data_IF_124577638052
#
_entry.id   IF_124577638052
#
_cell.length_a   1.000
_cell.length_b   1.000
_cell.length_c   1.000
_cell.angle_alpha   90.00
_cell.angle_beta   90.00
_cell.angle_gamma   90.00
#
_symmetry.space_group_name_H-M   'P 1'
#
loop_
_entity.id
_entity.type
_entity.pdbx_description
1 polymer ?
#
# COMPACT_ATOMS: atom_id res chain seq x y z
N UNK A 1 -3.66 -22.20 -24.53
CA UNK A 1 -4.86 -22.35 -24.72
C UNK A 1 -5.86 -23.92 -25.12
N UNK A 2 -6.88 -23.71 -24.51
CA UNK A 2 -7.88 -25.33 -24.87
C UNK A 2 -7.96 -25.50 -23.58
N UNK A 3 -6.84 -25.32 -22.73
CA UNK A 3 -6.50 -26.46 -21.13
C UNK A 3 -8.02 -26.12 -20.78
N UNK A 4 -8.34 -27.21 -19.83
CA UNK A 4 -9.20 -27.02 -18.87
C UNK A 4 -8.42 -27.13 -17.74
N UNK A 5 -9.65 -26.10 -16.80
CA UNK A 5 -8.67 -25.82 -15.34
C UNK A 5 -10.03 -25.77 -14.59
N UNK A 6 -10.12 -26.64 -13.35
CA UNK A 6 -11.10 -26.87 -12.31
C UNK A 6 -10.85 -25.79 -11.41
N UNK A 7 -12.52 -24.88 -11.16
CA UNK A 7 -12.63 -23.74 -10.14
C UNK A 7 -13.78 -23.94 -9.56
N UNK A 8 -13.87 -24.09 -8.22
CA UNK A 8 -15.05 -24.67 -6.98
C UNK A 8 -15.18 -26.04 -8.05
N UNK A 9 -14.58 -26.92 -8.30
CA UNK A 9 -15.54 -28.04 -9.11
C UNK A 9 -15.89 -28.43 -10.15
N UNK A 10 -16.28 -27.24 -10.55
CA UNK A 10 -16.75 -26.76 -12.01
C UNK A 10 -15.37 -26.94 -12.94
N UNK A 11 -15.62 -27.13 -14.16
CA UNK A 11 -14.76 -27.33 -15.41
C UNK A 11 -14.69 -26.09 -16.30
N UNK A 12 -13.60 -25.27 -16.23
CA UNK A 12 -13.60 -23.74 -17.11
C UNK A 12 -12.51 -24.24 -18.25
N UNK A 13 -13.06 -23.75 -19.38
CA UNK A 13 -12.21 -24.16 -20.56
C UNK A 13 -10.74 -22.66 -20.58
N UNK A 14 -9.75 -22.89 -20.79
CA UNK A 14 -8.95 -21.48 -21.35
C UNK A 14 -9.20 -20.76 -22.71
N UNK A 15 -9.73 -19.91 -22.64
CA UNK A 15 -10.26 -19.21 -23.76
C UNK A 15 -8.80 -18.05 -24.06
N UNK A 16 -8.15 -17.70 -23.47
CA UNK A 16 -6.78 -16.74 -23.50
C UNK A 16 -6.13 -16.80 -22.06
N UNK A 17 -4.72 -16.36 -22.52
CA UNK A 17 -3.92 -15.55 -21.27
C UNK A 17 -3.47 -14.47 -21.78
N UNK A 18 -3.60 -13.43 -20.87
CA UNK A 18 -3.08 -12.00 -20.72
C UNK A 18 -1.85 -11.99 -20.90
N UNK A 19 -1.06 -10.89 -20.80
CA UNK A 19 0.10 -10.96 -21.20
C UNK A 19 0.82 -11.15 -19.58
N UNK A 20 2.14 -11.08 -19.72
CA UNK A 20 2.83 -11.31 -18.63
C UNK A 20 2.93 -10.42 -17.45
N UNK A 21 2.60 -9.21 -18.17
CA UNK A 21 2.98 -7.88 -16.94
C UNK A 21 1.79 -7.49 -16.87
N UNK A 22 0.47 -8.11 -17.43
CA UNK A 22 -0.67 -8.03 -17.29
C UNK A 22 -1.27 -8.78 -15.48
N UNK A 23 -1.18 -7.94 -14.81
CA UNK A 23 -1.83 -8.27 -12.83
C UNK A 23 -3.06 -8.18 -12.66
N UNK A 24 -3.82 -7.17 -13.39
CA UNK A 24 -5.18 -7.18 -13.59
C UNK A 24 -5.11 -5.56 -13.39
N UNK A 25 -6.30 -4.50 -12.68
CA UNK A 25 -6.66 -3.68 -12.87
C UNK A 25 -6.57 -2.79 -11.59
N UNK A 26 -6.39 -3.59 -9.79
CA UNK A 26 -6.14 -3.89 -8.80
C UNK A 26 -4.79 -3.31 -8.70
N UNK A 27 -4.38 -2.01 -7.80
CA UNK A 27 -2.94 -2.31 -7.12
C UNK A 27 -3.32 -3.22 -6.08
N UNK A 28 -1.87 -3.86 -6.20
CA UNK A 28 -1.47 -4.59 -4.81
C UNK A 28 -2.62 -6.13 -4.94
N UNK A 29 -3.55 -6.30 -5.86
CA UNK A 29 -4.36 -7.46 -6.16
C UNK A 29 -4.18 -7.92 -7.29
N UNK A 30 -3.32 -9.17 -6.94
CA UNK A 30 -2.74 -10.19 -8.02
C UNK A 30 -3.90 -10.93 -8.50
N UNK A 31 -4.41 -10.50 -9.78
CA UNK A 31 -5.62 -11.24 -10.40
C UNK A 31 -4.84 -12.18 -11.36
N UNK A 32 -5.39 -13.66 -10.87
CA UNK A 32 -4.70 -14.67 -11.56
C UNK A 32 -5.67 -15.39 -12.82
N UNK A 33 -7.20 -15.20 -12.89
CA UNK A 33 -8.27 -15.40 -12.97
C UNK A 33 -8.76 -14.19 -13.70
N UNK A 34 -9.97 -14.53 -14.77
CA UNK A 34 -10.55 -13.16 -15.05
C UNK A 34 -11.37 -14.45 -15.85
N UNK A 35 -12.89 -13.93 -15.34
CA UNK A 35 -14.00 -14.96 -16.12
C UNK A 35 -15.48 -14.03 -16.17
N UNK A 36 -16.37 -14.46 -17.11
CA UNK A 36 -17.44 -13.84 -17.52
C UNK A 36 -17.99 -13.86 -16.59
N UNK A 37 -18.73 -12.70 -16.13
CA UNK A 37 -19.71 -11.87 -14.77
C UNK A 37 -20.75 -12.70 -14.71
N UNK A 38 -21.48 -13.50 -15.84
CA UNK A 38 -22.91 -14.36 -15.35
C UNK A 38 -22.24 -15.90 -15.01
N UNK A 39 -21.30 -16.19 -15.09
CA UNK A 39 -20.12 -17.02 -14.23
C UNK A 39 -20.08 -16.97 -12.59
N UNK A 40 -20.74 -15.88 -11.77
CA UNK A 40 -20.48 -15.90 -10.89
C UNK A 40 -20.60 -16.29 -9.89
N UNK A 41 -22.21 -17.39 -9.98
CA UNK A 41 -22.68 -18.33 -9.05
C UNK A 41 -21.45 -19.40 -8.60
N UNK A 42 -21.16 -19.89 -9.69
CA UNK A 42 -20.07 -21.23 -9.91
C UNK A 42 -18.70 -20.78 -9.45
N UNK A 43 -18.31 -19.56 -9.95
CA UNK A 43 -16.85 -18.85 -9.45
C UNK A 43 -16.37 -18.09 -8.40
N UNK A 44 -17.36 -17.84 -7.50
CA UNK A 44 -17.77 -17.26 -6.39
C UNK A 44 -18.80 -16.99 -5.51
N UNK A 45 -19.09 -19.08 -5.08
CA UNK A 45 -19.92 -19.37 -4.37
C UNK A 45 -20.22 -18.84 -3.04
N UNK A 46 -19.19 -17.68 -2.57
CA UNK A 46 -19.21 -16.94 -1.49
C UNK A 46 -20.40 -15.95 -1.51
N UNK A 47 -20.38 -15.57 -2.69
CA UNK A 47 -21.61 -14.25 -2.76
C UNK A 47 -23.35 -14.97 -3.35
N UNK A 48 -24.17 -14.16 -2.63
CA UNK A 48 -25.19 -14.72 -3.19
C UNK A 48 -26.05 -15.02 -4.49
N UNK A 49 -26.15 -16.34 -4.46
CA UNK A 49 -26.62 -16.80 -6.23
C UNK A 49 -27.47 -15.83 -6.82
N UNK A 50 -28.35 -14.93 -6.06
CA UNK A 50 -28.75 -13.89 -7.10
C UNK A 50 -28.31 -12.49 -7.09
N UNK A 51 -26.91 -12.47 -6.63
CA UNK A 51 -26.17 -11.27 -6.63
C UNK A 51 -26.49 -10.34 -7.31
N UNK A 52 -26.26 -10.45 -8.70
CA UNK A 52 -25.98 -10.19 -9.88
C UNK A 52 -27.92 -9.33 -10.37
N UNK A 53 -28.92 -9.76 -9.84
CA UNK A 53 -30.13 -9.04 -9.61
C UNK A 53 -30.53 -8.19 -8.66
N UNK A 54 -29.51 -8.34 -7.83
CA UNK A 54 -29.70 -7.26 -6.62
C UNK A 54 -28.96 -5.99 -6.88
N UNK A 55 -30.34 -5.00 -6.76
CA UNK A 55 -29.88 -3.96 -7.00
C UNK A 55 -28.82 -2.73 -5.53
N UNK A 56 -29.23 -3.82 -4.79
CA UNK A 56 -28.84 -3.18 -3.50
C UNK A 56 -27.28 -4.20 -2.92
N UNK A 57 -26.86 -4.87 -3.92
CA UNK A 57 -25.64 -5.27 -3.94
C UNK A 57 -24.79 -3.97 -4.72
N UNK A 58 -23.59 -3.59 -3.74
CA UNK A 58 -22.26 -2.77 -4.52
C UNK A 58 -20.95 -3.83 -3.90
N UNK A 59 -21.30 -4.45 -4.70
CA UNK A 59 -20.12 -5.56 -4.66
C UNK A 59 -18.87 -5.25 -6.13
N UNK A 60 -19.33 -5.07 -7.14
CA UNK A 60 -18.83 -4.50 -8.76
C UNK A 60 -18.21 -2.97 -8.67
N UNK A 61 -17.17 -2.97 -9.44
CA UNK A 61 -16.47 -1.67 -10.05
C UNK A 61 -16.72 -1.82 -11.43
N UNK A 62 -16.87 -0.90 -11.93
CA UNK A 62 -16.93 -0.57 -12.91
C UNK A 62 -16.06 0.48 -13.45
N UNK A 63 -15.45 -0.36 -14.89
CA UNK A 63 -13.90 0.42 -15.47
C UNK A 63 -14.27 1.04 -16.77
N UNK A 64 -14.27 2.11 -17.34
CA UNK A 64 -14.74 2.32 -18.86
C UNK A 64 -13.25 2.71 -19.29
N UNK A 65 -13.11 3.21 -20.44
CA UNK A 65 -11.97 3.54 -21.05
C UNK A 65 -12.90 5.31 -22.00
N UNK A 66 -12.24 6.38 -21.22
CA UNK A 66 -12.59 7.16 -22.04
C UNK A 66 -12.37 7.70 -23.45
N UNK A 67 -13.27 8.20 -24.32
CA UNK A 67 -12.90 8.80 -25.49
C UNK A 67 -11.89 9.87 -25.83
N UNK A 68 -11.17 9.45 -27.27
CA UNK A 68 -10.31 10.68 -27.11
C UNK A 68 -10.36 11.67 -27.17
N UNK A 69 -9.92 12.83 -26.54
CA UNK A 69 -10.40 14.46 -25.83
C UNK A 69 -11.30 14.60 -24.85
N UNK A 70 -11.75 13.51 -24.56
CA UNK A 70 -13.01 14.00 -23.43
C UNK A 70 -12.17 14.01 -22.13
N UNK A 71 -12.57 15.12 -21.36
CA UNK A 71 -11.62 15.56 -20.01
C UNK A 71 -12.22 14.62 -18.90
N UNK A 72 -11.89 14.55 -17.78
CA UNK A 72 -12.31 13.49 -16.79
C UNK A 72 -13.70 14.19 -16.27
N UNK A 73 -13.78 15.24 -16.05
CA UNK A 73 -14.41 16.34 -15.40
C UNK A 73 -15.90 16.40 -16.03
N UNK A 74 -15.58 16.55 -17.63
CA UNK A 74 -16.79 15.93 -18.26
C UNK A 74 -17.48 14.72 -18.14
N UNK A 75 -16.39 13.59 -18.53
CA UNK A 75 -17.22 12.44 -18.32
C UNK A 75 -17.80 12.22 -16.72
N UNK A 76 -17.48 12.83 -15.34
CA UNK A 76 -17.68 13.09 -14.21
C UNK A 76 -19.51 13.63 -14.26
N UNK A 77 -19.31 14.42 -14.79
CA UNK A 77 -20.83 15.14 -15.01
C UNK A 77 -22.00 14.40 -15.54
N UNK A 78 -21.21 14.00 -16.68
CA UNK A 78 -22.57 12.81 -17.50
C UNK A 78 -22.70 11.61 -16.25
N UNK A 79 -21.84 10.75 -15.63
CA UNK A 79 -21.94 10.34 -14.77
C UNK A 79 -22.43 10.29 -13.81
N UNK A 80 -22.54 11.39 -13.12
CA UNK A 80 -23.59 12.19 -12.02
C UNK A 80 -24.78 12.16 -12.66
N UNK A 81 -25.15 12.93 -13.55
CA UNK A 81 -26.07 12.86 -14.39
C UNK A 81 -27.06 11.55 -14.21
N UNK A 82 -26.42 10.61 -14.74
CA UNK A 82 -26.77 8.99 -15.10
C UNK A 82 -27.32 8.27 -14.00
N UNK A 83 -26.32 8.65 -12.77
CA UNK A 83 -26.77 8.24 -11.23
C UNK A 83 -27.80 9.20 -10.53
N UNK A 84 -28.32 10.47 -11.14
CA UNK A 84 -29.16 11.55 -10.53
C UNK A 84 -30.94 10.65 -11.16
N UNK A 85 -30.64 10.29 -12.45
CA UNK A 85 -31.62 9.41 -13.11
C UNK A 85 -31.56 8.07 -12.85
N UNK A 86 -31.04 7.13 -12.57
CA UNK A 86 -31.00 5.89 -11.72
C UNK A 86 -31.90 5.93 -10.25
N UNK A 87 -31.43 6.85 -9.65
CA UNK A 87 -32.14 7.09 -8.35
C UNK A 87 -33.52 7.40 -8.62
N UNK A 88 -34.25 8.34 -9.41
CA UNK A 88 -35.10 8.63 -10.17
C UNK A 88 -36.08 7.20 -10.41
N UNK A 89 -35.68 6.62 -11.02
CA UNK A 89 -36.37 5.37 -11.66
C UNK A 89 -36.12 4.52 -10.56
N UNK A 90 -35.24 4.08 -9.62
CA UNK A 90 -35.23 2.86 -8.47
C UNK A 90 -35.21 3.45 -6.99
N UNK A 91 -35.88 4.72 -6.38
CA UNK A 91 -35.65 4.95 -5.38
C UNK A 91 -35.08 4.05 -4.41
N UNK A 92 -35.62 3.51 -4.08
CA UNK A 92 -35.83 2.25 -2.64
C UNK A 92 -34.56 1.73 -2.66
N UNK A 93 -33.19 1.92 -3.95
CA UNK A 93 -32.00 1.01 -4.07
C UNK A 93 -30.80 2.23 -4.32
N UNK A 94 -31.43 3.65 -4.24
CA UNK A 94 -30.36 4.16 -5.17
C UNK A 94 -30.68 5.59 -4.61
N UNK A 95 -31.56 6.20 -3.68
CA UNK A 95 -31.91 7.62 -2.91
C UNK A 95 -30.45 7.95 -2.19
N UNK A 96 -29.58 6.73 -1.55
CA UNK A 96 -28.70 7.17 -0.69
C UNK A 96 -27.21 7.10 -2.13
N UNK A 97 -26.93 6.73 -3.00
CA UNK A 97 -26.29 6.42 -3.95
C UNK A 97 -25.66 6.66 -4.76
N UNK A 98 -24.49 8.12 -5.26
CA UNK A 98 -24.03 8.37 -6.16
C UNK A 98 -22.89 7.63 -7.01
N UNK A 99 -22.75 8.00 -8.45
CA UNK A 99 -21.38 7.70 -8.67
C UNK A 99 -20.52 9.10 -8.86
N UNK A 100 -19.43 8.13 -8.80
CA UNK A 100 -17.96 9.18 -9.13
C UNK A 100 -17.02 8.21 -9.56
N UNK A 101 -16.54 9.17 -10.89
CA UNK A 101 -15.61 8.64 -12.13
C UNK A 101 -14.08 9.09 -11.71
N UNK A 102 -13.23 8.12 -11.70
CA UNK A 102 -11.64 8.78 -10.78
C UNK A 102 -11.22 8.20 -12.40
N UNK A 103 -9.84 9.25 -12.52
CA UNK A 103 -8.99 8.97 -13.84
C UNK A 103 -7.82 7.48 -13.47
N UNK A 104 -8.03 6.93 -12.17
CA UNK A 104 -6.48 6.56 -11.61
C UNK A 104 -7.17 4.95 -11.20
N UNK A 105 -6.66 3.88 -12.18
CA UNK A 105 -6.75 2.09 -11.91
C UNK A 105 -5.84 2.08 -11.42
N UNK A 106 -6.14 1.35 -10.00
CA UNK A 106 -5.44 0.77 -9.35
C UNK A 106 -5.68 0.94 -7.53
N UNK A 107 -6.11 2.08 -7.33
CA UNK A 107 -6.33 2.55 -5.32
C UNK A 107 -7.68 3.24 -5.94
N UNK A 108 -8.78 2.55 -5.31
CA UNK A 108 -9.65 3.01 -4.86
C UNK A 108 -9.80 4.26 -4.24
N UNK A 109 -10.72 5.15 -3.99
CA UNK A 109 -10.46 6.57 -3.23
C UNK A 109 -10.63 6.11 -1.92
N UNK A 110 -11.28 5.29 -1.71
CA UNK A 110 -11.61 5.12 0.26
C UNK A 110 -9.60 4.42 0.72
N UNK A 111 -9.96 3.42 -0.11
CA UNK A 111 -7.74 2.80 -0.40
C UNK A 111 -7.26 4.00 -0.07
N UNK A 112 -7.16 4.53 -1.02
CA UNK A 112 -6.33 5.68 -1.44
C UNK A 112 -6.13 6.84 -0.10
N UNK A 113 -7.84 7.46 0.49
CA UNK A 113 -7.55 7.86 1.78
C UNK A 113 -7.26 7.52 2.79
N UNK A 114 -7.25 6.25 3.53
CA UNK A 114 -6.85 5.53 4.31
C UNK A 114 -5.63 5.17 4.12
N UNK A 115 -4.69 4.70 3.28
CA UNK A 115 -3.38 4.74 3.06
C UNK A 115 -2.72 5.98 3.80
N UNK A 116 -3.28 7.27 2.89
CA UNK A 116 -2.31 8.41 3.18
C UNK A 116 -2.91 8.69 4.93
N UNK A 117 -3.35 8.56 5.10
CA UNK A 117 -4.04 8.59 6.88
C UNK A 117 -2.86 7.56 7.24
N UNK A 118 -3.17 6.38 7.32
CA UNK A 118 -1.97 5.42 7.48
C UNK A 118 -0.34 6.31 7.43
N UNK A 119 -0.01 6.38 6.09
CA UNK A 119 1.39 6.93 5.77
C UNK A 119 1.99 8.14 7.11
N UNK A 120 0.52 8.81 7.08
CA UNK A 120 0.22 10.46 7.42
C UNK A 120 0.83 10.16 9.51
N UNK A 121 0.00 9.33 9.80
CA UNK A 121 0.50 8.89 11.16
C UNK A 121 1.72 7.65 11.52
N UNK A 122 1.82 7.31 10.34
CA UNK A 122 3.30 6.63 10.53
C UNK A 122 4.16 7.47 10.60
N UNK A 123 4.19 8.43 9.36
CA UNK A 123 5.38 9.89 9.22
C UNK A 123 5.31 10.61 10.67
N UNK A 124 4.10 10.70 11.00
CA UNK A 124 4.34 11.77 12.45
C UNK A 124 4.88 10.82 13.72
N UNK A 125 4.64 9.37 13.51
CA UNK A 125 4.86 9.01 14.73
C UNK A 125 6.63 8.71 14.69
N UNK A 126 7.30 8.27 13.53
CA UNK A 126 8.60 8.39 13.00
C UNK A 126 9.19 10.32 13.32
N UNK A 127 8.52 11.11 13.29
CA UNK A 127 8.57 12.58 13.88
C UNK A 127 9.12 12.57 14.66
N UNK A 128 8.39 11.97 15.70
CA UNK A 128 8.39 12.28 16.68
C UNK A 128 9.73 11.59 17.69
N UNK A 129 9.39 10.26 17.13
CA UNK A 129 10.78 9.48 17.52
C UNK A 129 12.41 10.05 17.19
N UNK A 130 12.17 10.81 15.92
CA UNK A 130 13.58 11.65 15.66
C UNK A 130 13.37 12.91 16.48
N UNK A 131 12.55 13.43 16.86
CA UNK A 131 12.26 14.98 17.67
C UNK A 131 13.11 14.09 19.15
N UNK A 132 12.02 13.47 19.66
CA UNK A 132 12.86 12.79 21.25
C UNK A 132 14.45 12.12 21.27
N UNK A 133 15.20 11.45 19.88
CA UNK A 133 16.61 11.50 19.30
C UNK A 133 17.01 12.96 19.08
N UNK A 134 16.31 13.37 18.93
CA UNK A 134 17.31 15.23 18.73
C UNK A 134 17.18 15.71 20.06
N UNK A 135 16.55 15.44 20.75
CA UNK A 135 16.06 16.41 22.20
C UNK A 135 17.03 15.13 23.29
N UNK A 136 17.65 13.92 23.06
CA UNK A 136 18.37 13.65 23.81
C UNK A 136 19.81 14.03 23.44
N UNK A 137 20.34 13.62 22.01
CA UNK A 137 21.76 14.17 21.59
C UNK A 137 21.79 15.78 22.43
N UNK A 138 21.01 16.59 22.01
CA UNK A 138 21.35 17.88 22.44
C UNK A 138 21.39 18.03 24.50
N UNK A 139 20.65 17.24 24.84
CA UNK A 139 21.00 17.06 26.03
C UNK A 139 21.67 16.07 26.71
N UNK A 140 22.56 15.43 25.85
CA UNK A 140 24.16 14.61 26.21
C UNK A 140 24.89 15.54 25.68
N UNK A 141 24.90 16.16 24.54
CA UNK A 141 25.70 17.29 24.09
C UNK A 141 26.23 18.31 25.45
N UNK A 142 24.78 18.77 25.49
CA UNK A 142 24.88 19.90 27.47
C UNK A 142 25.70 18.82 28.51
N UNK A 143 25.47 18.37 28.95
CA UNK A 143 25.96 17.26 29.85
C UNK A 143 27.41 16.99 29.87
N UNK A 144 27.70 16.85 28.46
CA UNK A 144 29.06 16.77 28.61
C UNK A 144 30.11 18.20 28.51
N UNK A 145 29.19 19.41 27.80
CA UNK A 145 29.88 20.52 27.97
C UNK A 145 29.95 20.86 29.33
N UNK A 146 28.74 20.80 30.02
CA UNK A 146 28.96 20.96 31.03
C UNK A 146 29.88 20.29 32.36
N UNK A 147 30.41 19.26 32.01
CA UNK A 147 31.14 18.42 32.41
C UNK A 147 32.99 18.56 32.40
N UNK A 148 33.03 19.40 31.01
CA UNK A 148 34.29 19.55 30.59
C UNK A 148 33.84 21.33 30.43
N UNK A 149 33.08 21.66 31.94
CA UNK A 149 33.47 22.97 31.54
C UNK A 149 34.29 23.99 32.67
N UNK A 150 35.17 23.12 33.51
CA UNK A 150 36.11 23.67 33.64
C UNK A 150 37.52 23.37 32.59
N UNK A 151 37.86 23.00 31.78
CA UNK A 151 38.80 23.03 30.59
C UNK A 151 38.64 24.05 29.54
N UNK A 152 37.17 23.95 29.30
CA UNK A 152 37.13 25.04 28.60
C UNK A 152 37.08 26.87 29.23
N UNK A 153 36.74 27.14 30.55
CA UNK A 153 37.08 28.30 31.22
C UNK A 153 38.76 28.24 31.04
N UNK A 154 39.42 27.36 31.02
CA UNK A 154 40.63 27.64 31.03
C UNK A 154 41.28 27.91 29.90
N UNK A 155 41.05 26.97 28.94
CA UNK A 155 41.39 27.50 27.69
C UNK A 155 40.57 28.94 26.86
N UNK A 156 39.45 29.20 27.37
CA UNK A 156 38.95 30.58 27.14
C UNK A 156 39.33 32.02 27.62
N UNK A 157 40.08 31.52 28.87
CA UNK A 157 41.09 32.39 29.77
C UNK A 157 42.65 32.33 28.83
N UNK A 158 42.73 31.36 28.15
CA UNK A 158 43.84 31.65 27.17
C UNK A 158 43.83 32.21 25.49
N UNK A 159 42.59 32.79 25.74
CA UNK A 159 42.24 33.45 24.21
C UNK A 159 42.15 32.07 23.13
N UNK A 160 41.65 31.05 23.83
CA UNK A 160 40.84 30.11 22.53
C UNK A 160 39.83 30.28 22.00
N UNK A 161 39.41 30.39 21.01
CA UNK A 161 38.09 31.20 20.45
C UNK A 161 36.80 29.99 20.71
N UNK A 162 35.77 30.79 21.13
CA UNK A 162 34.33 29.90 21.02
C UNK A 162 33.60 29.37 20.03
N UNK A 163 34.25 29.81 18.81
CA UNK A 163 33.79 29.55 17.71
C UNK A 163 34.25 27.47 17.22
N UNK A 164 35.46 27.51 17.78
CA UNK A 164 36.38 26.27 17.54
C UNK A 164 36.01 25.11 18.31
N UNK A 165 35.03 25.35 19.32
CA UNK A 165 34.82 24.40 20.09
C UNK A 165 33.13 24.34 19.79
N UNK A 166 31.87 25.24 19.43
CA UNK A 166 30.85 24.81 18.71
C UNK A 166 31.21 23.84 17.26
N UNK A 167 31.68 24.42 16.82
CA UNK A 167 32.28 23.51 15.50
C UNK A 167 32.75 22.21 15.61
N UNK A 168 32.90 21.82 16.43
CA UNK A 168 33.35 20.37 16.85
C UNK A 168 32.23 19.55 17.70
N UNK A 169 31.21 20.38 18.35
CA UNK A 169 30.05 19.63 18.70
C UNK A 169 29.94 19.33 17.50
N UNK A 170 28.80 20.28 16.48
CA UNK A 170 28.54 20.31 15.25
C UNK A 170 28.59 19.56 14.37
N UNK A 171 30.67 18.94 13.81
CA UNK A 171 30.96 17.98 13.52
C UNK A 171 30.73 16.93 13.77
N UNK A 172 30.88 16.47 14.99
CA UNK A 172 30.81 15.09 15.81
C UNK A 172 29.24 14.72 15.50
N UNK A 173 28.33 15.51 15.77
CA UNK A 173 26.82 15.15 15.90
C UNK A 173 26.43 14.70 13.86
N UNK A 174 27.14 15.93 13.32
CA UNK A 174 27.00 15.48 11.98
C UNK A 174 27.38 14.00 10.95
N UNK A 175 28.23 13.78 11.45
CA UNK A 175 29.06 12.58 11.44
C UNK A 175 28.73 10.85 12.39
N UNK A 176 28.13 11.54 13.34
CA UNK A 176 26.99 10.71 14.13
C UNK A 176 25.69 10.69 13.11
N UNK A 177 24.89 11.65 12.68
CA UNK A 177 23.60 11.21 11.74
C UNK A 177 24.20 11.05 10.29
N UNK A 178 25.40 11.05 9.75
CA UNK A 178 25.73 10.32 8.67
C UNK A 178 26.11 9.04 8.87
N UNK A 179 26.69 8.35 9.45
CA UNK A 179 26.80 7.51 10.16
C UNK A 179 25.65 6.30 10.35
N UNK A 180 24.53 6.75 11.12
CA UNK A 180 23.44 6.57 11.14
C UNK A 180 22.69 6.06 9.73
N UNK A 181 22.38 7.52 8.95
CA UNK A 181 21.96 7.55 7.44
C UNK A 181 22.69 6.29 6.79
N UNK A 182 23.74 6.26 6.96
CA UNK A 182 24.59 5.44 6.21
C UNK A 182 24.21 3.97 6.30
N UNK A 183 24.06 3.55 7.81
CA UNK A 183 23.94 2.24 8.08
C UNK A 183 22.30 2.07 7.48
N UNK A 184 21.42 3.06 8.45
CA UNK A 184 19.69 2.98 7.74
C UNK A 184 19.57 2.47 6.08
N UNK A 185 20.61 3.49 5.04
CA UNK A 185 20.04 3.20 3.92
C UNK A 185 21.21 1.66 3.79
N UNK A 186 22.25 0.82 4.07
CA UNK A 186 22.83 -0.09 4.38
C UNK A 186 21.73 -1.23 4.51
N UNK A 187 20.94 -0.88 5.49
CA UNK A 187 19.82 -2.21 5.81
C UNK A 187 18.63 -2.11 4.65
N UNK A 188 18.41 -0.77 4.58
CA UNK A 188 17.33 -0.80 3.67
C UNK A 188 17.20 -1.86 2.32
N UNK A 189 18.61 -1.40 1.82
CA UNK A 189 19.29 -1.66 0.43
C UNK A 189 19.53 -3.32 1.09
N UNK A 190 20.27 -3.96 1.57
CA UNK A 190 20.52 -5.52 2.19
C UNK A 190 19.18 -6.23 2.18
N UNK A 191 17.72 -5.62 2.82
CA UNK A 191 16.39 -5.98 2.53
C UNK A 191 15.95 -6.17 1.75
N UNK A 192 15.66 -4.87 0.33
CA UNK A 192 15.65 -4.84 -0.46
C UNK A 192 16.19 -5.62 -1.62
N UNK A 193 17.21 -6.53 -1.05
CA UNK A 193 18.20 -7.18 -2.28
C UNK A 193 17.71 -8.93 -1.76
N UNK A 194 17.26 -8.98 -0.67
CA UNK A 194 16.29 -10.25 -0.40
C UNK A 194 14.77 -10.13 -1.13
N UNK A 195 14.40 -9.19 -0.60
CA UNK A 195 13.31 -9.16 -1.71
C UNK A 195 13.09 -8.62 -2.95
N UNK A 196 14.22 -9.61 -3.79
CA UNK A 196 13.95 -9.61 -5.12
C UNK A 196 12.48 -9.81 -5.73
N UNK A 197 11.92 -8.90 -6.15
CA UNK A 197 10.69 -8.98 -6.60
C UNK A 197 10.00 -10.55 -7.16
N UNK A 198 10.83 -10.92 -7.83
CA UNK A 198 10.54 -12.74 -8.32
C UNK A 198 10.60 -13.66 -7.01
N UNK A 199 10.90 -13.22 -6.41
CA UNK A 199 11.52 -14.27 -4.98
C UNK A 199 10.28 -14.52 -4.38
N UNK A 200 9.50 -13.67 -3.96
CA UNK A 200 8.21 -13.53 -3.52
C UNK A 200 7.14 -13.86 -4.22
N UNK A 201 7.27 -14.90 -5.21
CA UNK A 201 6.06 -15.40 -5.59
C UNK A 201 5.60 -16.51 -5.01
N UNK A 202 4.15 -16.00 -4.18
CA UNK A 202 3.17 -17.23 -3.60
C UNK A 202 3.11 -18.48 -4.70
N UNK A 203 4.25 -19.26 -4.08
CA UNK A 203 3.94 -20.36 -4.65
C UNK A 203 2.07 -21.22 -4.44
N UNK A 204 1.15 -20.67 -4.51
CA UNK A 204 0.24 -21.77 -4.39
C UNK A 204 0.27 -22.77 -5.27
N UNK A 205 0.48 -23.58 -4.73
CA UNK A 205 0.60 -24.73 -5.25
C UNK A 205 -0.76 -25.81 -4.94
N UNK A 206 -1.85 -25.56 -5.73
CA UNK A 206 -3.20 -26.15 -6.06
C UNK A 206 -2.77 -27.74 -5.39
N UNK A 207 -2.68 -28.25 -4.24
CA UNK A 207 -2.15 -29.11 -3.56
C UNK A 207 -3.84 -30.08 -3.94
N UNK A 208 -3.74 -31.11 -4.95
CA UNK A 208 -5.30 -32.02 -4.90
C UNK A 208 -5.53 -32.41 -2.94
N UNK A 209 -6.08 -32.11 -2.39
CA UNK A 209 -6.75 -32.32 -1.00
C UNK A 209 -7.94 -32.05 -0.80
N UNK A 210 -8.34 -33.31 -1.25
CA UNK A 210 -10.03 -33.51 -1.32
C UNK A 210 -10.39 -32.92 0.38
N UNK A 211 -11.24 -32.44 1.19
CA UNK A 211 -11.91 -33.13 2.42
C UNK A 211 -11.44 -32.17 3.38
N UNK A 212 -12.44 -31.10 3.89
CA UNK A 212 -12.28 -31.09 5.25
C UNK A 212 -12.28 -29.12 5.32
N UNK A 213 -13.52 -28.59 5.49
CA UNK A 213 -14.06 -27.93 6.64
C UNK A 213 -12.74 -26.97 7.28
N UNK A 214 -13.20 -25.38 6.92
CA UNK A 214 -13.46 -24.67 8.06
C UNK A 214 -12.01 -23.67 8.44
N UNK A 215 -11.30 -22.73 7.92
CA UNK A 215 -11.24 -21.72 9.57
C UNK A 215 -10.17 -20.68 8.90
N UNK A 216 -10.65 -19.63 9.79
CA UNK A 216 -10.55 -18.12 8.92
C UNK A 216 -8.75 -17.78 10.10
N UNK A 217 -7.88 -18.94 9.72
CA UNK A 217 -6.53 -18.42 9.56
C UNK A 217 -6.14 -18.54 8.61
N UNK A 218 -5.25 -17.90 7.49
CA UNK A 218 -4.28 -17.73 6.98
C UNK A 218 -2.68 -17.45 7.35
N UNK A 219 -2.63 -18.67 7.85
CA UNK A 219 -1.04 -18.89 7.91
C UNK A 219 -0.38 -18.76 6.84
N UNK A 220 0.21 -17.65 6.54
CA UNK A 220 1.15 -17.74 5.56
C UNK A 220 2.10 -18.24 5.81
N UNK A 221 2.57 -19.72 5.58
CA UNK A 221 4.22 -20.04 6.21
C UNK A 221 4.97 -19.50 5.27
N UNK A 222 5.31 -18.27 5.38
CA UNK A 222 6.75 -17.86 4.57
C UNK A 222 7.74 -18.81 4.97
N UNK A 223 8.03 -19.39 3.75
CA UNK A 223 9.59 -20.29 3.76
C UNK A 223 10.45 -19.60 2.91
N UNK A 224 10.99 -18.96 3.01
CA UNK A 224 12.27 -18.34 2.42
C UNK A 224 13.28 -18.94 2.22
N UNK A 225 13.59 -19.51 0.93
CA UNK A 225 15.10 -20.28 0.73
C UNK A 225 15.62 -19.07 -0.04
N UNK A 226 16.76 -18.86 0.40
CA UNK A 226 18.28 -18.41 -0.32
C UNK A 226 18.45 -19.61 -0.87
#
# INVERSE_FOLDING_TARGET
MGKRVTLNGHEFNVVGVAAEDFQGIGLGQNTDMWLPLMMQPQAIPRLSPGILEDRTAGWMSIYGRLKPGVRLEQARAEVAILAERAAHVHPATNDDRGADVVSDVGLYPDQRANLQRFLGLLFAAVGLVLLIACANVANLSLARTTARRREISVRLALGAGRSRLVRQLLTKSMLLCLVAAALGLLIVRRGAWGCRPGCCRPRTRYSRLHRLWISQYWVLRWRCRC
#
